data_IF_024830225275
#
_entry.id   IF_024830225275
#
_cell.length_a   1.000
_cell.length_b   1.000
_cell.length_c   1.000
_cell.angle_alpha   90.00
_cell.angle_beta   90.00
_cell.angle_gamma   90.00
#
_symmetry.space_group_name_H-M   'P 1'
#
loop_
_entity.id
_entity.type
_entity.pdbx_description
1 polymer ?
#
# COMPACT_ATOMS: atom_id res chain seq x y z
N UNK A 1 23.02 27.39 -40.01
CA UNK A 1 22.34 27.74 -39.00
C UNK A 1 21.71 26.84 -38.51
N UNK A 2 22.02 26.38 -37.03
CA UNK A 2 21.74 25.39 -36.47
C UNK A 2 19.98 24.94 -36.21
N UNK A 3 19.85 23.67 -36.25
CA UNK A 3 18.27 23.12 -36.08
C UNK A 3 18.60 22.43 -34.79
N UNK A 4 17.92 23.34 -33.97
CA UNK A 4 17.48 22.85 -32.63
C UNK A 4 17.03 21.75 -32.09
N UNK A 5 17.44 20.65 -31.99
CA UNK A 5 16.70 18.92 -31.57
C UNK A 5 16.28 19.84 -30.27
N UNK A 6 14.95 19.71 -30.42
CA UNK A 6 14.21 19.14 -28.78
C UNK A 6 14.21 18.01 -28.61
N UNK A 7 15.46 17.35 -27.77
CA UNK A 7 15.60 16.38 -26.95
C UNK A 7 15.14 17.24 -25.31
N UNK A 8 13.96 17.00 -25.23
CA UNK A 8 13.59 16.99 -24.09
C UNK A 8 11.97 17.32 -23.55
N UNK A 9 11.04 15.90 -23.81
CA UNK A 9 9.71 15.62 -23.55
C UNK A 9 9.37 14.71 -23.52
N UNK A 10 10.38 13.51 -23.43
CA UNK A 10 10.41 11.82 -22.78
C UNK A 10 9.87 11.68 -21.29
N UNK A 11 11.30 12.36 -20.33
CA UNK A 11 11.54 12.18 -19.05
C UNK A 11 10.27 12.52 -18.28
N UNK A 12 9.78 13.88 -18.57
CA UNK A 12 9.04 14.45 -17.43
C UNK A 12 7.44 13.37 -17.27
N UNK A 13 7.17 12.78 -18.32
CA UNK A 13 5.87 11.80 -18.60
C UNK A 13 6.20 10.41 -17.62
N UNK A 14 7.27 9.63 -17.61
CA UNK A 14 7.38 8.20 -16.71
C UNK A 14 7.60 9.01 -15.39
N UNK A 15 8.16 10.24 -14.92
CA UNK A 15 8.54 10.67 -13.70
C UNK A 15 6.99 11.01 -12.79
N UNK A 16 5.86 11.20 -13.50
CA UNK A 16 4.70 11.75 -13.10
C UNK A 16 4.25 10.50 -13.15
N UNK A 17 4.56 9.54 -14.31
CA UNK A 17 3.66 8.24 -13.77
C UNK A 17 3.97 7.37 -12.88
N UNK A 18 5.55 7.36 -12.19
CA UNK A 18 6.01 6.73 -11.40
C UNK A 18 5.54 7.37 -10.21
N UNK A 19 5.46 8.70 -9.90
CA UNK A 19 4.97 9.27 -8.66
C UNK A 19 3.57 8.95 -8.46
N UNK A 20 2.31 9.21 -9.89
CA UNK A 20 1.13 8.74 -9.41
C UNK A 20 0.85 7.36 -8.56
N UNK A 21 1.84 6.27 -9.85
CA UNK A 21 2.01 5.12 -9.05
C UNK A 21 2.21 4.87 -7.76
N UNK A 22 3.40 5.64 -7.58
CA UNK A 22 3.61 5.65 -5.59
C UNK A 22 2.49 6.50 -4.84
N UNK A 23 2.01 7.58 -4.90
CA UNK A 23 0.68 8.26 -4.21
C UNK A 23 -0.13 7.04 -4.26
N UNK A 24 -0.67 6.30 -5.05
CA UNK A 24 -1.70 5.18 -5.37
C UNK A 24 -1.21 4.35 -4.16
N UNK A 25 0.10 3.81 -4.22
CA UNK A 25 0.51 2.53 -3.14
C UNK A 25 0.22 2.74 -1.70
N UNK A 26 0.55 4.23 -1.57
CA UNK A 26 0.62 5.19 -0.22
C UNK A 26 -1.02 4.85 -0.07
N UNK A 27 -1.86 5.41 -1.07
CA UNK A 27 -2.68 5.73 -0.74
C UNK A 27 -3.83 4.20 -0.35
N UNK A 28 -3.14 3.19 -1.03
CA UNK A 28 -3.90 1.68 -0.89
C UNK A 28 -3.23 0.88 0.21
N UNK A 29 -1.98 1.02 0.45
CA UNK A 29 -1.40 0.22 1.72
C UNK A 29 -0.55 1.22 2.98
N UNK A 30 -0.94 2.72 2.89
CA UNK A 30 -0.56 3.24 4.56
C UNK A 30 -1.31 3.04 5.60
N UNK A 31 -1.12 3.43 6.63
CA UNK A 31 -1.77 2.52 8.07
C UNK A 31 -2.48 3.37 8.23
N UNK A 32 -3.49 4.00 7.25
CA UNK A 32 -4.91 4.49 8.04
C UNK A 32 -6.44 3.63 7.32
N UNK A 33 -5.66 2.75 6.42
CA UNK A 33 -6.62 2.31 5.68
C UNK A 33 -8.34 1.54 6.37
N UNK A 34 -7.69 0.69 7.42
CA UNK A 34 -9.60 0.41 8.12
C UNK A 34 -8.97 0.62 9.94
N UNK A 35 -8.90 1.15 10.37
CA UNK A 35 -9.57 2.07 11.91
C UNK A 35 -10.33 1.09 12.55
N UNK A 36 -11.36 0.77 11.43
CA UNK A 36 -12.98 0.23 11.99
C UNK A 36 -12.53 -1.12 12.19
N UNK A 37 -11.69 -1.89 11.95
CA UNK A 37 -11.38 -3.28 12.62
C UNK A 37 -9.78 -3.77 12.74
N UNK A 38 -9.90 -4.41 13.79
CA UNK A 38 -8.59 -5.27 14.15
C UNK A 38 -8.60 -4.52 15.48
N UNK A 39 -7.51 -4.71 16.11
CA UNK A 39 -6.65 -4.20 17.39
C UNK A 39 -7.41 -2.32 17.50
N UNK A 40 -8.05 -2.18 18.73
CA UNK A 40 -8.49 -1.02 18.98
C UNK A 40 -7.69 0.07 19.61
N UNK A 41 -7.17 1.31 19.07
CA UNK A 41 -6.24 1.56 19.76
C UNK A 41 -6.79 3.11 20.19
N UNK A 42 -7.65 3.40 20.15
CA UNK A 42 -8.69 4.67 21.07
C UNK A 42 -9.98 3.85 21.06
N UNK A 43 -10.59 4.39 22.15
CA UNK A 43 -11.80 4.44 22.30
C UNK A 43 -12.80 4.88 21.45
N UNK A 44 -14.21 5.37 21.73
CA UNK A 44 -15.18 6.30 21.23
C UNK A 44 -15.12 7.69 21.52
N UNK A 45 -14.18 7.91 23.42
CA UNK A 45 -13.80 9.17 23.79
C UNK A 45 -13.02 9.68 23.01
N UNK A 46 -12.07 9.18 21.97
CA UNK A 46 -10.74 9.25 21.72
C UNK A 46 -9.68 9.04 22.88
N UNK A 47 -9.53 8.57 23.61
CA UNK A 47 -8.63 7.72 24.79
C UNK A 47 -8.30 6.65 24.17
N UNK A 48 -6.87 6.43 24.55
CA UNK A 48 -6.13 5.22 24.22
C UNK A 48 -6.98 3.99 25.67
N UNK A 49 -7.30 2.93 24.77
CA UNK A 49 -7.60 1.95 25.21
C UNK A 49 -6.38 1.27 26.14
N UNK A 50 -7.17 0.22 26.97
CA UNK A 50 -6.68 -0.20 28.22
C UNK A 50 -7.14 -1.73 27.85
N UNK A 51 -5.97 -2.61 28.59
CA UNK A 51 -6.15 -3.86 28.63
C UNK A 51 -6.60 -4.72 30.02
N UNK A 52 -7.56 -4.77 29.99
CA UNK A 52 -8.14 -5.47 31.23
C UNK A 52 -8.41 -7.24 31.50
N UNK A 53 -8.37 -7.54 32.58
CA UNK A 53 -8.56 -8.91 32.65
C UNK A 53 -9.97 -9.50 33.32
N UNK A 54 -11.06 -9.97 32.63
CA UNK A 54 -12.47 -10.15 32.92
C UNK A 54 -12.63 -10.82 34.42
N UNK A 55 -13.31 -10.97 35.22
CA UNK A 55 -13.30 -11.22 36.23
C UNK A 55 -14.68 -12.07 36.80
N UNK A 56 -15.47 -12.00 35.27
CA UNK A 56 -16.63 -12.34 35.48
C UNK A 56 -16.55 -13.83 35.72
N UNK A 57 -17.48 -14.38 36.19
CA UNK A 57 -17.13 -16.00 36.41
C UNK A 57 -17.02 -16.76 35.56
N UNK A 58 -17.85 -16.64 34.03
CA UNK A 58 -18.15 -17.24 32.28
C UNK A 58 -16.82 -16.87 31.69
N UNK A 59 -16.12 -15.75 32.17
CA UNK A 59 -15.04 -15.17 31.41
C UNK A 59 -14.21 -14.59 32.10
N UNK A 60 -13.92 -15.28 33.33
CA UNK A 60 -12.68 -15.00 34.47
C UNK A 60 -11.11 -15.46 34.03
N UNK A 61 -10.40 -14.40 33.78
CA UNK A 61 -8.91 -14.68 33.02
C UNK A 61 -8.95 -14.10 31.96
N UNK A 62 -9.90 -13.96 30.89
CA UNK A 62 -9.99 -13.68 29.39
C UNK A 62 -9.81 -12.31 29.38
N UNK A 63 -8.84 -11.43 28.33
CA UNK A 63 -8.27 -10.43 28.58
C UNK A 63 -9.34 -9.38 27.42
N UNK A 64 -9.72 -8.17 27.60
CA UNK A 64 -10.35 -7.75 26.84
C UNK A 64 -9.98 -6.00 26.74
N UNK A 65 -10.17 -5.21 25.64
CA UNK A 65 -9.56 -3.77 25.63
C UNK A 65 -10.84 -3.08 26.14
N UNK A 66 -10.84 -2.19 26.94
CA UNK A 66 -11.75 -1.31 27.61
C UNK A 66 -11.27 0.69 27.48
N UNK A 67 -11.80 1.14 27.41
CA UNK A 67 -11.80 2.71 27.71
C UNK A 67 -11.13 3.12 29.07
N UNK A 68 -10.21 3.86 29.27
CA UNK A 68 -9.41 4.35 30.63
C UNK A 68 -10.25 4.13 31.68
N UNK A 69 -11.63 5.03 31.30
CA UNK A 69 -12.48 5.80 32.13
C UNK A 69 -13.55 4.99 32.63
N UNK A 70 -14.13 5.32 33.92
CA UNK A 70 -15.58 4.37 33.85
C UNK A 70 -16.71 5.45 33.93
N UNK A 71 -17.87 4.42 33.37
CA UNK A 71 -19.16 5.52 33.65
C UNK A 71 -19.38 5.69 34.51
N UNK A 72 -19.11 5.25 35.74
CA UNK A 72 -19.26 5.76 37.15
C UNK A 72 -18.54 6.73 37.23
N UNK A 73 -17.87 7.05 36.76
CA UNK A 73 -16.92 9.03 36.97
C UNK A 73 -17.70 9.96 36.50
N UNK A 74 -18.93 10.25 36.25
CA UNK A 74 -19.63 11.22 36.37
C UNK A 74 -20.58 10.88 34.89
N UNK A 75 -21.35 12.33 34.47
CA UNK A 75 -21.95 12.42 33.41
C UNK A 75 -20.75 12.68 32.59
N UNK A 76 -20.95 11.79 31.28
CA UNK A 76 -20.21 12.18 30.33
C UNK A 76 -18.26 11.52 30.08
N UNK A 77 -18.03 10.37 31.40
CA UNK A 77 -16.50 10.29 31.19
C UNK A 77 -15.98 8.68 30.53
N UNK A 78 -17.10 8.08 30.77
CA UNK A 78 -16.47 6.49 30.61
C UNK A 78 -17.54 6.15 29.04
N UNK A 79 -17.50 6.22 27.79
CA UNK A 79 -17.88 5.44 26.70
C UNK A 79 -18.70 3.84 26.52
N UNK A 80 -17.46 3.05 28.29
CA UNK A 80 -17.90 1.79 27.94
C UNK A 80 -17.93 1.07 27.25
N UNK A 81 -16.65 1.43 26.08
CA UNK A 81 -16.11 0.78 25.09
C UNK A 81 -15.61 -0.56 25.99
N UNK A 82 -15.89 -1.81 25.26
CA UNK A 82 -15.24 -3.36 25.58
C UNK A 82 -15.17 -3.82 24.47
N UNK A 83 -13.97 -4.40 24.11
CA UNK A 83 -13.79 -5.52 23.20
C UNK A 83 -12.64 -6.34 23.72
N UNK A 84 -13.27 -7.75 23.17
CA UNK A 84 -12.48 -9.17 23.69
C UNK A 84 -11.29 -9.18 22.47
N UNK A 85 -9.93 -9.27 23.19
CA UNK A 85 -8.38 -9.33 22.87
C UNK A 85 -8.36 -9.84 22.20
N UNK A 86 -9.49 -11.56 21.61
CA UNK A 86 -8.92 -12.70 20.92
C UNK A 86 -9.44 -12.17 19.66
N UNK A 87 -10.81 -11.58 19.70
CA UNK A 87 -11.78 -11.14 18.35
C UNK A 87 -10.75 -9.72 18.08
N UNK A 88 -10.42 -8.92 18.33
CA UNK A 88 -9.57 -7.65 17.92
C UNK A 88 -8.00 -8.52 17.27
N UNK A 89 -7.47 -9.30 17.92
CA UNK A 89 -6.81 -9.83 17.62
C UNK A 89 -6.29 -10.93 15.94
N UNK A 90 -7.49 -11.42 15.87
CA UNK A 90 -8.31 -12.47 14.75
C UNK A 90 -8.56 -11.21 13.79
N UNK A 91 -9.10 -10.75 14.34
CA UNK A 91 -9.76 -9.43 12.87
C UNK A 91 -8.08 -8.41 12.18
N UNK A 92 -7.26 -8.33 13.30
CA UNK A 92 -5.92 -7.82 12.99
C UNK A 92 -5.30 -9.16 11.97
N UNK A 93 -5.43 -9.84 12.43
CA UNK A 93 -4.56 -11.07 11.49
C UNK A 93 -4.95 -11.12 9.83
N UNK A 94 -6.84 -11.17 9.99
CA UNK A 94 -7.47 -11.44 8.92
C UNK A 94 -6.97 -10.08 7.95
N UNK A 95 -7.10 -8.76 8.87
CA UNK A 95 -7.18 -7.52 7.81
C UNK A 95 -5.20 -8.04 7.37
N UNK A 96 -4.36 -7.99 7.92
CA UNK A 96 -2.90 -8.64 7.18
C UNK A 96 -2.94 -9.64 5.91
N UNK A 97 -3.71 -10.45 6.29
CA UNK A 97 -3.94 -11.38 5.21
C UNK A 97 -4.42 -10.78 3.77
N UNK A 98 -5.78 -9.94 4.10
CA UNK A 98 -6.39 -9.57 3.00
C UNK A 98 -5.50 -8.46 2.04
N UNK A 99 -4.96 -7.63 3.41
CA UNK A 99 -3.56 -6.72 2.39
C UNK A 99 -2.53 -7.57 1.45
N UNK A 100 -1.81 -8.63 2.30
CA UNK A 100 -0.99 -9.24 1.72
C UNK A 100 -1.28 -10.15 -0.05
N UNK A 101 -2.57 -10.63 0.37
CA UNK A 101 -3.46 -10.76 -1.20
C UNK A 101 -3.48 -10.26 -1.87
N UNK A 102 -3.84 -8.82 -1.93
CA UNK A 102 -3.93 -7.35 -2.71
C UNK A 102 -2.55 -7.04 -2.93
N UNK A 103 -1.50 -7.22 -1.95
CA UNK A 103 -0.30 -7.04 -2.31
C UNK A 103 0.06 -7.59 -3.81
N UNK A 104 0.45 -9.12 -3.27
CA UNK A 104 0.32 -10.09 -3.84
C UNK A 104 0.28 -10.15 -5.63
N UNK A 105 -1.11 -9.98 -5.47
CA UNK A 105 -1.62 -9.13 -6.85
C UNK A 105 -1.26 -8.09 -7.90
N UNK A 106 -1.02 -7.43 -7.03
CA UNK A 106 -0.30 -5.93 -7.89
C UNK A 106 0.95 -6.15 -7.97
N UNK A 107 1.77 -7.06 -7.21
CA UNK A 107 3.49 -7.58 -7.94
C UNK A 107 3.11 -8.21 -8.77
N UNK A 108 2.52 -8.99 -8.97
CA UNK A 108 1.63 -9.94 -10.01
C UNK A 108 1.77 -9.54 -11.33
N UNK A 109 0.82 -8.31 -11.41
CA UNK A 109 0.78 -7.33 -12.31
C UNK A 109 1.41 -6.01 -12.54
N UNK A 110 2.39 -5.66 -11.83
CA UNK A 110 3.72 -5.27 -12.14
C UNK A 110 4.65 -6.23 -12.88
N UNK A 111 4.42 -7.25 -12.43
CA UNK A 111 6.02 -8.35 -13.03
C UNK A 111 5.23 -8.30 -14.63
N UNK A 112 4.05 -9.17 -14.79
CA UNK A 112 3.93 -8.60 -16.45
C UNK A 112 3.78 -7.71 -17.57
N UNK A 113 3.72 -6.30 -16.32
CA UNK A 113 3.99 -4.80 -17.28
C UNK A 113 6.27 -5.02 -17.34
N UNK A 114 6.59 -5.17 -16.37
CA UNK A 114 8.10 -5.45 -16.74
C UNK A 114 8.35 -6.42 -17.82
N UNK A 115 7.73 -7.60 -17.72
CA UNK A 115 8.05 -8.66 -18.97
C UNK A 115 7.69 -7.99 -20.13
N UNK A 116 6.81 -7.14 -20.65
CA UNK A 116 6.31 -6.78 -21.36
C UNK A 116 6.94 -5.54 -22.18
N UNK A 117 7.48 -4.57 -21.15
CA UNK A 117 8.16 -3.58 -21.76
C UNK A 117 9.75 -4.32 -21.95
N UNK A 118 10.11 -4.90 -21.02
CA UNK A 118 11.62 -6.03 -21.50
C UNK A 118 11.18 -6.40 -22.95
N UNK A 119 10.43 -6.85 -23.31
CA UNK A 119 10.23 -7.54 -24.64
C UNK A 119 10.20 -6.33 -25.77
N UNK A 120 9.66 -5.34 -25.31
CA UNK A 120 9.35 -4.32 -26.00
C UNK A 120 10.97 -4.09 -26.34
N UNK A 121 11.80 -3.55 -25.71
CA UNK A 121 13.22 -3.02 -25.50
C UNK A 121 13.76 -3.75 -26.44
N UNK A 122 14.20 -5.80 -26.07
CA UNK A 122 14.63 -6.40 -27.16
C UNK A 122 14.01 -6.16 -28.37
N UNK A 123 12.67 -5.90 -28.78
CA UNK A 123 12.82 -5.91 -30.23
C UNK A 123 12.93 -4.69 -30.67
N UNK A 124 12.90 -3.07 -30.03
CA UNK A 124 13.44 -2.17 -30.04
C UNK A 124 15.27 -2.02 -31.05
N UNK A 125 16.07 -3.16 -29.48
CA UNK A 125 17.42 -2.88 -29.58
C UNK A 125 17.62 -4.02 -31.19
N UNK A 126 16.89 -4.78 -31.28
CA UNK A 126 17.16 -5.56 -32.84
C UNK A 126 16.99 -4.83 -33.93
N UNK A 127 15.68 -3.77 -33.72
CA UNK A 127 15.56 -2.77 -35.09
C UNK A 127 16.62 -2.07 -35.12
N UNK A 128 17.04 -1.42 -33.87
CA UNK A 128 18.46 -0.65 -33.60
C UNK A 128 19.62 -1.01 -34.78
N UNK A 129 19.88 -2.06 -34.38
CA UNK A 129 21.42 -2.51 -34.90
C UNK A 129 21.24 -2.74 -36.41
N UNK A 130 20.01 -3.05 -36.86
CA UNK A 130 19.79 -3.66 -38.02
C UNK A 130 19.83 -2.17 -39.10
N UNK A 131 19.64 -1.03 -38.29
CA UNK A 131 19.10 0.54 -39.09
C UNK A 131 20.88 0.88 -39.05
N UNK A 132 21.86 0.65 -37.61
CA UNK A 132 23.02 0.67 -38.18
C UNK A 132 24.17 0.61 -39.18
N UNK A 133 23.60 -0.98 -39.47
CA UNK A 133 24.31 -1.93 -40.55
C UNK A 133 23.46 -1.33 -41.85
N UNK A 134 22.21 -0.94 -41.82
CA UNK A 134 21.94 -0.24 -43.22
C UNK A 134 22.50 1.59 -43.33
N UNK A 135 22.83 1.64 -42.30
CA UNK A 135 23.31 3.19 -42.62
C UNK A 135 25.30 3.28 -42.74
N UNK A 136 25.95 1.79 -41.96
CA UNK A 136 26.92 2.42 -42.35
C UNK A 136 27.29 1.47 -43.47
N UNK A 137 26.24 0.66 -44.37
CA UNK A 137 26.17 0.33 -45.88
C UNK A 137 25.76 1.53 -46.63
N UNK A 138 25.61 2.50 -46.38
CA UNK A 138 24.68 3.61 -47.47
C UNK A 138 26.43 4.64 -47.26
N UNK A 139 26.15 4.66 -46.12
CA UNK A 139 27.70 5.32 -45.61
C UNK A 139 29.00 5.37 -46.17
N UNK A 140 29.35 3.56 -47.08
CA UNK A 140 30.44 3.27 -47.84
C UNK A 140 30.30 3.88 -49.35
N UNK A 141 29.33 4.26 -49.86
CA UNK A 141 29.34 4.34 -50.75
C UNK A 141 28.85 6.40 -51.07
N UNK A 142 29.07 7.56 -50.35
CA UNK A 142 29.37 8.11 -50.28
C UNK A 142 30.53 9.34 -50.09
#
# INVERSE_FOLDING_TARGET
MMAQRSLFHGESSVDEELNRMEIRMRTRYDKNRRRDKGVPIECDCNAKVVVATSLDPVTTGKLFFSCPHEISDGPGQGCGFKRWWTVALCDEFDMIKEETTEMKKDLEAANKRVESQTEKIFLMEKKFETLEKKYESLNKYL
#
